data_IF_941126429528
#
_entry.id   IF_941126429528
#
_cell.length_a   1.000
_cell.length_b   1.000
_cell.length_c   1.000
_cell.angle_alpha   90.00
_cell.angle_beta   90.00
_cell.angle_gamma   90.00
#
_symmetry.space_group_name_H-M   'P 1'
#
loop_
_entity.id
_entity.type
_entity.pdbx_description
1 polymer ?
#
# COMPACT_ATOMS: atom_id res chain seq x y z
N UNK A 1 16.29 -5.14 12.98
CA UNK A 1 17.72 -5.07 12.55
C UNK A 1 18.02 -4.73 10.70
N UNK A 2 18.67 -3.58 10.58
CA UNK A 2 18.62 -3.12 9.33
C UNK A 2 20.04 -3.76 8.87
N UNK A 3 19.69 -4.26 7.27
CA UNK A 3 21.10 -5.00 6.27
C UNK A 3 20.99 -3.89 5.76
N UNK A 4 22.51 -3.27 5.11
CA UNK A 4 22.95 -2.49 3.91
C UNK A 4 24.08 -2.88 3.31
N UNK A 5 23.78 -2.91 1.59
CA UNK A 5 24.61 -2.95 1.20
C UNK A 5 24.89 -1.80 0.17
N UNK A 6 26.85 -1.89 0.27
CA UNK A 6 27.68 -0.81 -0.14
C UNK A 6 27.70 -1.02 -1.45
N UNK A 7 27.59 -2.07 -1.98
CA UNK A 7 27.78 -2.71 -3.26
C UNK A 7 27.14 -1.31 -4.71
N UNK A 8 29.07 -1.00 -5.56
CA UNK A 8 28.66 -0.08 -6.64
C UNK A 8 28.56 -0.80 -7.27
N UNK A 9 26.74 -0.73 -8.25
CA UNK A 9 26.68 -0.46 -9.51
C UNK A 9 26.89 0.15 -10.48
N UNK A 10 27.95 0.60 -11.21
CA UNK A 10 28.20 1.27 -11.83
C UNK A 10 28.56 0.31 -13.28
N UNK A 11 28.41 0.83 -14.32
CA UNK A 11 27.84 2.64 -14.01
C UNK A 11 26.55 2.72 -14.41
N UNK A 12 26.43 4.27 -14.44
CA UNK A 12 25.14 4.21 -14.09
C UNK A 12 24.36 4.19 -16.00
N UNK A 13 23.82 3.41 -15.94
CA UNK A 13 23.35 2.63 -17.40
C UNK A 13 21.81 1.85 -17.41
N UNK A 14 21.42 1.77 -18.53
CA UNK A 14 20.45 0.36 -18.47
C UNK A 14 20.67 -0.97 -18.07
N UNK A 15 21.79 -0.86 -17.88
CA UNK A 15 22.21 -2.59 -17.19
C UNK A 15 22.38 -2.02 -15.51
N UNK A 16 22.45 -1.05 -14.94
CA UNK A 16 22.02 -0.77 -13.65
C UNK A 16 21.39 -1.51 -12.61
N UNK A 17 20.93 -2.00 -13.30
CA UNK A 17 19.34 -2.83 -12.33
C UNK A 17 19.25 -4.11 -12.38
N UNK A 18 20.30 -4.97 -13.48
CA UNK A 18 20.83 -6.22 -13.52
C UNK A 18 21.60 -6.50 -12.61
N UNK A 19 22.95 -5.30 -13.03
CA UNK A 19 24.12 -5.46 -11.75
C UNK A 19 23.32 -5.55 -10.26
N UNK A 20 22.46 -4.40 -9.83
CA UNK A 20 21.98 -4.32 -8.40
C UNK A 20 21.01 -5.49 -7.93
N UNK A 21 20.75 -6.37 -9.13
CA UNK A 21 19.44 -7.50 -8.47
C UNK A 21 20.31 -8.70 -8.04
N UNK A 22 21.73 -8.87 -8.31
CA UNK A 22 22.77 -9.45 -7.65
C UNK A 22 22.77 -9.46 -6.08
N UNK A 23 22.51 -8.21 -6.09
CA UNK A 23 23.07 -7.85 -4.60
C UNK A 23 21.65 -7.54 -4.11
N UNK A 24 20.71 -7.10 -3.92
CA UNK A 24 19.30 -7.69 -3.96
C UNK A 24 18.66 -9.39 -3.50
N UNK A 25 19.40 -10.17 -4.58
CA UNK A 25 19.45 -11.24 -4.13
C UNK A 25 20.23 -12.05 -2.90
N UNK A 26 21.22 -11.10 -2.75
CA UNK A 26 22.27 -11.72 -1.75
C UNK A 26 21.79 -11.34 -0.44
N UNK A 27 20.88 -9.55 0.21
CA UNK A 27 20.07 -9.00 1.05
C UNK A 27 18.96 -9.94 1.66
N UNK A 28 18.56 -10.76 0.03
CA UNK A 28 16.85 -11.47 0.26
C UNK A 28 17.49 -12.91 1.38
N UNK A 29 18.16 -13.41 1.26
CA UNK A 29 19.04 -14.76 1.62
C UNK A 29 18.61 -14.25 3.35
N UNK A 30 18.53 -13.34 3.63
CA UNK A 30 18.43 -12.97 5.88
C UNK A 30 16.86 -12.94 5.64
N UNK A 31 16.14 -13.13 4.94
CA UNK A 31 14.81 -13.06 4.25
C UNK A 31 13.89 -12.00 5.58
N UNK A 32 14.50 -10.62 4.79
CA UNK A 32 14.11 -9.47 5.70
C UNK A 32 12.27 -9.15 4.87
N UNK A 33 11.83 -8.64 6.07
CA UNK A 33 10.20 -7.83 6.10
C UNK A 33 10.17 -7.18 4.28
N UNK A 34 10.89 -6.48 4.92
CA UNK A 34 10.91 -5.33 3.21
C UNK A 34 12.23 -5.43 2.99
N UNK A 35 12.59 -4.66 1.35
CA UNK A 35 13.43 -4.03 1.02
C UNK A 35 12.86 -2.78 -0.06
N UNK A 36 14.39 -2.27 0.57
CA UNK A 36 14.12 -0.89 0.14
C UNK A 36 15.35 -0.10 -0.68
N UNK A 37 14.68 -0.12 -1.99
CA UNK A 37 16.01 0.62 -3.04
C UNK A 37 15.90 2.02 -2.75
N UNK A 38 17.30 2.98 -2.30
CA UNK A 38 17.69 4.14 -1.67
C UNK A 38 18.06 5.14 -3.32
N UNK A 39 17.22 5.92 -3.86
CA UNK A 39 17.25 6.76 -4.96
C UNK A 39 17.41 8.11 -4.96
N UNK A 40 17.73 8.92 -5.93
CA UNK A 40 17.96 10.17 -6.18
C UNK A 40 17.14 10.54 -7.52
N UNK A 41 15.95 11.26 -7.28
CA UNK A 41 15.16 11.61 -8.78
C UNK A 41 16.15 12.17 -9.84
N UNK A 42 15.79 11.91 -11.12
CA UNK A 42 16.16 12.50 -12.18
C UNK A 42 15.79 14.01 -12.67
N UNK A 43 14.86 14.35 -12.01
CA UNK A 43 14.41 15.74 -12.12
C UNK A 43 14.71 16.68 -11.86
N UNK A 44 15.46 17.99 -12.77
CA UNK A 44 16.29 18.36 -12.70
C UNK A 44 16.09 19.55 -12.07
N UNK A 45 14.53 19.64 -11.28
CA UNK A 45 13.64 21.27 -10.23
C UNK A 45 13.69 20.75 -9.08
N UNK A 46 14.50 21.26 -8.66
CA UNK A 46 14.57 20.88 -6.69
C UNK A 46 13.31 21.38 -6.30
N UNK A 47 12.50 22.21 -6.75
CA UNK A 47 11.31 22.73 -5.67
C UNK A 47 10.18 21.61 -6.09
N UNK A 48 10.20 20.76 -7.06
CA UNK A 48 9.35 19.73 -6.60
C UNK A 48 9.61 18.64 -5.38
N UNK A 49 10.68 18.44 -4.80
CA UNK A 49 10.58 18.33 -3.78
C UNK A 49 11.17 18.61 -2.63
N UNK A 50 11.13 19.89 -2.79
CA UNK A 50 11.43 20.91 -1.27
C UNK A 50 10.06 21.13 -0.42
N UNK A 51 10.49 20.88 1.00
CA UNK A 51 9.43 21.22 1.69
C UNK A 51 9.74 21.77 3.07
N UNK A 52 9.22 22.05 3.52
CA UNK A 52 9.28 22.41 5.26
C UNK A 52 8.39 21.92 6.22
N UNK A 53 9.17 20.70 7.11
CA UNK A 53 8.14 20.18 8.26
C UNK A 53 8.62 20.63 9.37
N UNK A 54 7.51 21.19 10.29
CA UNK A 54 8.09 21.10 11.70
C UNK A 54 8.80 22.11 11.77
N UNK A 55 9.22 23.17 10.83
CA UNK A 55 10.29 24.71 10.51
C UNK A 55 11.74 24.26 9.77
N UNK A 56 11.91 22.71 9.11
CA UNK A 56 12.66 22.59 8.86
C UNK A 56 12.96 21.87 7.38
N UNK A 57 13.72 22.70 6.77
CA UNK A 57 13.81 22.46 5.16
C UNK A 57 14.16 20.84 5.19
N UNK A 58 13.07 20.11 4.02
CA UNK A 58 13.80 18.70 3.76
C UNK A 58 13.27 18.13 2.39
N UNK A 59 13.72 16.94 2.35
CA UNK A 59 12.73 16.60 0.79
C UNK A 59 11.73 16.00 0.85
N UNK A 60 10.91 16.09 0.43
CA UNK A 60 9.94 15.10 -0.07
C UNK A 60 10.77 13.98 -0.50
N UNK A 61 9.69 12.67 -0.42
CA UNK A 61 9.64 11.09 -1.04
C UNK A 61 8.71 10.89 -1.62
N UNK A 62 9.51 10.14 -3.05
CA UNK A 62 8.42 9.61 -3.64
C UNK A 62 8.40 8.04 -3.27
N UNK A 63 7.58 7.24 -3.53
CA UNK A 63 7.39 5.77 -3.69
C UNK A 63 7.33 5.34 -5.03
N UNK A 64 7.82 4.70 -5.69
CA UNK A 64 7.94 4.25 -6.73
C UNK A 64 7.77 2.65 -6.80
N UNK A 65 7.00 2.29 -7.54
CA UNK A 65 6.25 0.39 -7.88
C UNK A 65 6.51 0.29 -9.34
N UNK A 66 7.02 -0.96 -9.54
CA UNK A 66 7.30 -1.50 -11.02
C UNK A 66 5.72 -1.20 -11.26
N UNK A 67 5.17 -1.34 -12.72
CA UNK A 67 4.25 -1.60 -13.77
C UNK A 67 4.67 -3.24 -13.84
N UNK A 68 5.83 -3.42 -14.32
CA UNK A 68 6.29 -4.70 -15.45
C UNK A 68 6.59 -6.03 -13.89
N UNK A 69 6.38 -6.10 -12.80
CA UNK A 69 6.68 -7.35 -11.88
C UNK A 69 5.33 -7.97 -11.51
N UNK A 70 5.67 -8.94 -11.51
CA UNK A 70 4.71 -10.27 -10.51
C UNK A 70 4.28 -9.66 -9.80
N UNK A 71 5.09 -9.28 -8.50
CA UNK A 71 4.83 -8.67 -7.10
C UNK A 71 4.09 -7.14 -6.85
N UNK A 72 3.53 -6.73 -8.50
CA UNK A 72 3.14 -5.31 -8.60
C UNK A 72 1.95 -4.80 -7.83
N UNK A 73 0.99 -5.99 -7.09
CA UNK A 73 -0.75 -5.74 -6.37
C UNK A 73 0.17 -5.23 -5.02
N UNK A 74 0.61 -6.82 -4.00
CA UNK A 74 1.48 -6.43 -3.56
C UNK A 74 2.52 -5.41 -2.90
N UNK A 75 3.35 -4.48 -3.86
CA UNK A 75 4.47 -3.84 -4.08
C UNK A 75 3.61 -3.10 -3.76
N UNK A 76 2.45 -2.35 -4.08
CA UNK A 76 1.26 -1.22 -4.33
C UNK A 76 0.57 -1.09 -2.96
N UNK A 77 0.52 -2.21 -2.93
CA UNK A 77 -0.64 -2.29 -1.40
C UNK A 77 0.75 -1.86 -0.12
N UNK A 78 2.00 -2.29 -0.30
CA UNK A 78 3.12 -1.81 0.91
C UNK A 78 3.11 -0.07 0.49
N UNK A 79 3.48 0.31 -0.31
CA UNK A 79 3.09 1.07 -0.89
C UNK A 79 2.09 2.55 -0.23
N UNK A 80 1.03 2.48 -0.53
CA UNK A 80 -0.12 2.64 -0.28
C UNK A 80 -0.25 2.74 1.60
N UNK A 81 0.47 1.47 2.18
CA UNK A 81 0.36 1.75 3.42
C UNK A 81 1.55 2.40 4.18
N UNK A 82 2.68 2.60 3.90
CA UNK A 82 3.72 3.57 3.65
C UNK A 82 3.36 5.06 3.52
N UNK A 83 2.83 5.38 2.75
CA UNK A 83 1.80 6.66 2.40
C UNK A 83 1.00 7.12 3.57
N UNK A 84 -0.33 6.21 4.12
CA UNK A 84 -1.38 6.26 4.86
C UNK A 84 -0.34 6.41 6.49
N UNK A 85 0.45 6.32 6.61
CA UNK A 85 1.65 6.09 7.93
C UNK A 85 2.42 7.30 7.64
N UNK A 86 3.27 8.01 6.72
CA UNK A 86 3.98 9.17 6.51
C UNK A 86 2.59 10.37 6.36
N UNK A 87 1.80 10.08 5.88
CA UNK A 87 0.76 11.59 5.89
C UNK A 87 -0.16 11.57 7.32
N UNK A 88 0.09 10.66 8.08
CA UNK A 88 -0.32 10.75 9.45
C UNK A 88 0.62 11.27 10.30
N UNK A 89 1.64 10.86 10.18
CA UNK A 89 3.28 11.43 10.94
C UNK A 89 3.83 12.56 10.56
N UNK A 90 4.44 12.59 9.26
CA UNK A 90 5.00 13.65 8.51
C UNK A 90 4.22 14.10 7.25
N UNK A 91 3.12 14.97 7.52
CA UNK A 91 1.93 15.66 6.23
C UNK A 91 2.98 16.27 5.53
N UNK A 92 2.89 15.50 4.29
CA UNK A 92 3.64 15.99 3.11
C UNK A 92 5.18 15.81 2.80
N UNK A 93 5.45 14.64 3.79
CA UNK A 93 6.66 13.82 3.80
C UNK A 93 6.52 13.23 2.19
N UNK A 94 5.66 12.21 2.02
CA UNK A 94 5.46 11.28 1.04
C UNK A 94 4.51 12.36 -0.42
N UNK A 95 5.99 12.61 -1.03
CA UNK A 95 5.46 13.65 -2.44
C UNK A 95 4.06 12.50 -3.07
N UNK A 96 4.23 11.21 -3.34
CA UNK A 96 3.55 10.51 -4.28
C UNK A 96 3.87 8.83 -4.05
N UNK A 97 3.30 8.16 -4.59
CA UNK A 97 3.17 6.87 -5.07
C UNK A 97 3.38 7.21 -6.63
N UNK A 98 4.45 6.67 -7.66
CA UNK A 98 4.66 6.86 -8.96
C UNK A 98 4.62 5.26 -9.23
N UNK A 99 3.88 4.69 -10.18
CA UNK A 99 3.36 3.81 -11.35
C UNK A 99 5.22 3.35 -12.46
N UNK A 100 5.87 3.43 -12.17
CA UNK A 100 7.10 3.27 -12.89
C UNK A 100 6.78 2.42 -13.85
N UNK A 101 7.56 2.14 -15.26
CA UNK A 101 7.14 0.97 -16.37
C UNK A 101 7.96 0.01 -15.76
N UNK A 102 9.16 0.01 -15.39
CA UNK A 102 10.28 -1.25 -14.96
C UNK A 102 9.83 -2.30 -13.91
N UNK A 103 10.73 -3.18 -13.47
CA UNK A 103 10.21 -3.84 -13.06
C UNK A 103 11.46 -3.68 -11.67
N UNK A 104 12.43 -3.19 -11.54
CA UNK A 104 12.80 -2.33 -10.24
C UNK A 104 13.31 -3.35 -9.88
N UNK A 105 13.64 -4.40 -10.07
CA UNK A 105 13.81 -5.81 -9.15
C UNK A 105 12.88 -6.04 -7.99
N UNK A 106 11.44 -5.51 -8.24
CA UNK A 106 11.03 -5.63 -7.32
C UNK A 106 9.64 -6.65 -7.26
N UNK A 107 9.91 -7.80 -8.15
CA UNK A 107 9.26 -8.95 -8.81
C UNK A 107 10.02 -9.90 -8.01
N UNK A 108 11.36 -9.59 -7.24
CA UNK A 108 12.00 -10.26 -6.29
C UNK A 108 11.04 -10.79 -4.45
N UNK A 109 10.40 -9.63 -4.26
CA UNK A 109 9.78 -9.36 -2.76
C UNK A 109 8.45 -8.90 -3.20
N UNK A 110 7.84 -9.31 -2.36
CA UNK A 110 5.81 -8.64 -2.33
C UNK A 110 6.32 -7.23 -1.00
N UNK A 111 7.19 -6.93 -0.48
CA UNK A 111 7.65 -5.82 0.65
C UNK A 111 8.77 -4.79 -0.55
N UNK A 112 8.95 -4.50 -1.97
CA UNK A 112 9.77 -3.89 -1.99
C UNK A 112 9.22 -2.81 -2.44
N UNK A 113 10.02 -1.72 -2.06
CA UNK A 113 9.75 0.30 -2.70
C UNK A 113 11.10 0.58 -2.94
N UNK A 114 10.75 0.97 -4.54
CA UNK A 114 11.81 2.53 -4.49
C UNK A 114 11.94 3.76 -4.18
N UNK A 115 12.00 4.62 -3.14
CA UNK A 115 12.64 5.63 -2.24
C UNK A 115 13.34 6.96 -2.77
N UNK A 116 12.99 7.54 -3.97
CA UNK A 116 13.21 8.89 -4.54
C UNK A 116 13.32 10.05 -3.17
N UNK A 117 15.02 10.23 -2.65
CA UNK A 117 14.89 11.08 -1.80
C UNK A 117 15.24 12.33 -2.42
N UNK A 118 14.46 12.90 -2.95
CA UNK A 118 14.60 14.33 -3.87
C UNK A 118 15.35 14.40 -5.01
N UNK A 119 15.36 15.17 -5.68
CA UNK A 119 16.26 15.31 -7.47
C UNK A 119 17.56 15.24 -6.97
N UNK A 120 18.42 14.77 -7.89
CA UNK A 120 19.93 15.37 -7.79
C UNK A 120 20.55 16.61 -7.62
N UNK A 121 19.82 17.64 -7.93
CA UNK A 121 19.78 18.87 -7.74
C UNK A 121 19.39 19.93 -6.58
N UNK A 122 18.83 18.66 -5.90
CA UNK A 122 18.57 19.16 -4.27
C UNK A 122 19.54 19.13 -3.45
N UNK A 123 19.89 20.17 -2.49
CA UNK A 123 21.31 20.19 -1.35
C UNK A 123 21.12 18.50 -0.51
N UNK A 124 21.94 17.88 -0.42
CA UNK A 124 22.53 16.71 0.45
C UNK A 124 21.74 17.13 1.66
N UNK A 125 21.96 18.29 2.32
CA UNK A 125 21.57 18.42 3.73
C UNK A 125 20.15 18.05 4.08
N UNK A 126 18.90 19.04 2.92
CA UNK A 126 17.72 18.37 3.04
C UNK A 126 17.30 17.05 2.83
N UNK A 127 17.85 16.41 2.07
CA UNK A 127 17.92 14.95 1.69
C UNK A 127 18.42 13.92 3.07
N UNK A 128 19.34 14.44 3.63
CA UNK A 128 19.51 13.49 4.72
C UNK A 128 18.88 13.87 5.78
N UNK A 129 17.98 15.18 6.10
CA UNK A 129 16.84 15.51 7.24
C UNK A 129 15.73 14.42 7.31
N UNK A 130 15.63 14.00 5.73
CA UNK A 130 14.20 13.32 5.46
C UNK A 130 14.79 12.11 5.75
N UNK A 131 15.88 11.56 6.41
CA UNK A 131 15.72 10.30 6.06
C UNK A 131 15.58 9.29 7.54
N UNK A 132 15.86 10.45 8.75
CA UNK A 132 15.20 10.00 9.90
C UNK A 132 13.26 9.88 10.09
N UNK A 133 12.74 11.08 9.93
CA UNK A 133 11.10 10.78 9.57
C UNK A 133 10.72 9.36 8.65
N UNK A 134 11.75 9.26 7.39
CA UNK A 134 10.90 8.14 6.96
C UNK A 134 11.49 7.17 7.43
N UNK A 135 12.51 6.70 7.91
CA UNK A 135 12.72 5.12 8.52
C UNK A 135 11.78 5.23 9.98
N UNK A 136 11.42 5.84 10.66
CA UNK A 136 10.20 6.06 11.39
C UNK A 136 8.77 5.29 10.83
N UNK A 137 8.50 6.32 9.59
CA UNK A 137 7.00 5.59 8.85
C UNK A 137 7.61 4.17 8.19
N UNK A 138 8.25 3.70 7.73
CA UNK A 138 8.61 2.76 7.44
C UNK A 138 8.62 1.62 8.42
N UNK A 139 9.42 2.07 9.55
CA UNK A 139 9.20 1.13 10.68
C UNK A 139 8.18 0.88 11.36
N UNK A 140 6.91 1.99 11.29
CA UNK A 140 5.70 1.79 11.60
C UNK A 140 5.02 1.25 10.95
N UNK A 141 4.93 1.63 9.26
CA UNK A 141 3.84 0.41 8.10
C UNK A 141 4.65 -0.85 8.42
N UNK A 142 5.79 -1.49 8.78
CA UNK A 142 5.75 -2.96 8.98
C UNK A 142 5.66 -3.25 9.82
N UNK A 143 5.94 -2.22 11.47
CA UNK A 143 5.48 -3.04 12.64
C UNK A 143 4.44 -2.34 13.50
N UNK A 144 3.82 -1.29 13.36
CA UNK A 144 3.27 -0.37 14.52
C UNK A 144 2.10 -0.30 13.88
N UNK A 145 1.21 -1.62 13.57
CA UNK A 145 -0.20 -1.68 13.37
C UNK A 145 -1.22 -0.89 12.98
N UNK A 146 -2.20 -0.23 12.25
CA UNK A 146 -3.30 0.33 11.82
C UNK A 146 -4.10 0.23 13.44
N UNK A 147 -3.44 0.81 14.62
CA UNK A 147 -4.07 0.75 15.58
C UNK A 147 -4.84 2.32 15.51
N UNK A 148 -6.07 2.54 15.40
CA UNK A 148 -6.82 3.82 15.05
C UNK A 148 -6.94 3.97 16.23
N UNK A 149 -6.20 5.07 17.24
CA UNK A 149 -6.63 5.70 18.36
C UNK A 149 -5.79 6.43 18.50
N UNK A 150 -6.04 7.58 18.72
CA UNK A 150 -5.27 9.22 19.03
C UNK A 150 -5.31 8.92 20.36
N UNK A 151 -3.45 9.39 21.17
CA UNK A 151 -3.09 8.88 22.51
C UNK A 151 -1.65 9.35 22.67
N UNK A 152 -1.29 10.07 22.94
CA UNK A 152 0.20 9.91 23.42
C UNK A 152 -0.16 9.25 24.51
N UNK A 153 0.96 8.43 24.97
CA UNK A 153 1.67 8.21 26.28
C UNK A 153 2.76 7.51 25.98
N UNK A 154 4.08 7.78 26.00
CA UNK A 154 5.20 6.97 26.88
C UNK A 154 5.25 5.27 26.74
N UNK A 155 6.84 5.81 26.22
CA UNK A 155 7.66 4.49 26.13
C UNK A 155 8.53 4.42 27.43
N UNK A 156 8.31 3.38 27.81
CA UNK A 156 9.29 3.01 29.14
C UNK A 156 8.92 1.54 29.58
N UNK A 157 9.73 0.40 29.16
CA UNK A 157 9.27 -0.84 30.35
C UNK A 157 9.37 -2.18 29.30
N UNK A 158 10.31 -3.07 29.21
CA UNK A 158 10.19 -4.47 28.81
C UNK A 158 9.73 -4.88 30.14
N UNK A 159 8.78 -5.89 29.75
CA UNK A 159 8.98 -7.28 30.36
C UNK A 159 7.85 -8.49 29.62
N UNK A 160 8.35 -9.95 29.79
CA UNK A 160 8.35 -11.06 29.32
C UNK A 160 6.80 -11.51 29.25
N UNK A 161 6.46 -12.47 27.95
CA UNK A 161 6.08 -13.33 28.02
C UNK A 161 5.12 -14.05 29.06
N UNK A 162 3.86 -14.44 29.36
CA UNK A 162 2.69 -14.94 30.34
C UNK A 162 1.73 -14.97 29.86
N UNK A 163 1.39 -16.59 30.20
CA UNK A 163 0.11 -17.26 29.26
C UNK A 163 -1.13 -16.48 29.85
N UNK A 164 -2.06 -16.26 29.29
CA UNK A 164 -3.78 -16.17 29.89
C UNK A 164 -4.72 -16.80 28.77
N UNK A 165 -5.68 -17.85 29.63
CA UNK A 165 -6.64 -18.22 28.60
C UNK A 165 -7.33 -17.70 27.88
N UNK A 166 -8.50 -18.39 26.77
CA UNK A 166 -9.29 -17.93 26.39
C UNK A 166 -10.38 -18.14 26.93
N UNK A 167 -11.51 -17.06 26.66
CA UNK A 167 -12.46 -17.01 27.25
C UNK A 167 -13.41 -16.38 26.22
N UNK A 168 -14.67 -16.69 26.19
CA UNK A 168 -15.49 -16.13 24.89
C UNK A 168 -16.34 -14.86 25.39
N UNK A 169 -16.86 -13.80 24.75
CA UNK A 169 -17.96 -13.44 24.86
C UNK A 169 -18.27 -12.34 23.14
N UNK A 170 -18.72 -12.91 22.44
CA UNK A 170 -19.16 -12.39 21.44
C UNK A 170 -20.27 -11.51 21.78
N UNK A 171 -20.34 -10.28 21.71
CA UNK A 171 -21.63 -9.34 21.27
C UNK A 171 -22.05 -8.95 19.90
N UNK A 172 -22.33 -10.02 19.49
CA UNK A 172 -22.06 -8.66 17.93
C UNK A 172 -22.99 -7.75 17.79
N UNK A 173 -22.57 -6.78 17.43
CA UNK A 173 -22.63 -5.18 17.38
C UNK A 173 -23.76 -4.83 15.87
N UNK A 174 -24.71 -4.65 16.48
CA UNK A 174 -26.05 -4.76 15.54
C UNK A 174 -26.12 -3.63 14.79
N UNK A 175 -25.31 -3.01 14.70
CA UNK A 175 -24.76 -1.74 13.79
C UNK A 175 -24.44 -2.08 12.31
N UNK A 176 -23.40 -3.01 12.33
CA UNK A 176 -23.27 -3.73 10.65
C UNK A 176 -24.74 -4.52 10.35
N UNK A 177 -25.50 -4.86 10.38
CA UNK A 177 -27.24 -5.53 10.08
C UNK A 177 -27.62 -4.73 9.78
N UNK A 178 -27.43 -3.04 10.30
CA UNK A 178 -28.57 -2.22 9.80
C UNK A 178 -27.86 -1.00 8.87
N UNK A 179 -26.47 -1.17 8.97
CA UNK A 179 -25.88 -0.40 7.73
C UNK A 179 -25.90 -1.40 6.10
N UNK A 180 -25.95 -2.28 6.27
CA UNK A 180 -26.04 -3.47 5.23
C UNK A 180 -27.51 -3.05 5.02
N UNK A 181 -28.65 -3.27 5.28
CA UNK A 181 -30.06 -2.97 5.19
C UNK A 181 -30.39 -1.59 4.49
N UNK A 182 -29.64 -0.19 5.01
CA UNK A 182 -29.70 0.97 4.33
C UNK A 182 -29.28 1.31 3.51
N UNK A 183 -27.98 0.04 3.14
CA UNK A 183 -27.69 0.13 1.86
C UNK A 183 -28.45 -0.61 0.74
N UNK A 184 -29.08 -1.42 1.25
CA UNK A 184 -29.79 -2.31 0.16
C UNK A 184 -31.18 -1.50 0.08
N UNK A 185 -31.79 -0.94 1.21
CA UNK A 185 -33.09 0.05 0.50
C UNK A 185 -32.41 1.32 0.08
N UNK A 186 -31.78 1.44 -0.18
CA UNK A 186 -30.64 2.77 -0.77
C UNK A 186 -30.78 2.58 -2.31
N UNK A 187 -29.93 1.39 -2.64
CA UNK A 187 -30.03 0.55 -3.85
C UNK A 187 -31.04 0.35 -4.77
N UNK A 188 -32.51 -0.37 -3.96
CA UNK A 188 -33.64 -0.66 -3.97
C UNK A 188 -34.48 0.76 -4.50
N UNK A 189 -34.17 1.38 -3.81
CA UNK A 189 -35.31 3.21 -4.16
C UNK A 189 -34.27 3.84 -4.84
N UNK A 190 -33.31 3.89 -5.29
CA UNK A 190 -32.44 4.36 -6.40
C UNK A 190 -33.17 3.50 -7.85
N UNK A 191 -33.10 2.19 -7.11
CA UNK A 191 -33.14 1.45 -8.52
C UNK A 191 -35.28 1.48 -9.21
N UNK A 192 -35.87 1.92 -7.69
CA UNK A 192 -37.06 1.95 -8.67
C UNK A 192 -37.54 3.57 -8.89
N UNK A 193 -36.64 4.90 -8.57
CA UNK A 193 -36.86 6.14 -8.90
C UNK A 193 -36.23 6.02 -10.78
N UNK A 194 -34.96 5.58 -10.61
CA UNK A 194 -34.25 6.01 -11.78
C UNK A 194 -35.04 4.55 -13.27
N UNK A 195 -35.90 3.78 -12.76
CA UNK A 195 -36.29 3.20 -13.96
C UNK A 195 -37.88 3.42 -14.35
N UNK A 196 -38.79 4.46 -13.18
CA UNK A 196 -39.28 5.41 -14.08
C UNK A 196 -41.10 4.36 -13.69
N UNK A 197 -41.07 3.92 -11.88
CA UNK A 197 -42.26 3.50 -11.64
C UNK A 197 -42.85 1.89 -12.21
N UNK A 198 -44.02 2.01 -11.71
CA UNK A 198 -44.91 0.43 -12.11
C UNK A 198 -43.97 -0.41 -13.63
N UNK A 199 -43.45 0.03 -14.39
CA UNK A 199 -43.19 -0.77 -15.48
C UNK A 199 -41.66 -1.20 -15.44
N UNK A 200 -40.70 -1.11 -14.46
CA UNK A 200 -39.95 -1.42 -14.57
C UNK A 200 -38.86 -2.72 -13.72
N UNK A 201 -40.21 -3.24 -12.95
CA UNK A 201 -40.26 -4.28 -11.73
C UNK A 201 -40.31 -5.49 -12.76
N UNK A 202 -41.12 -5.32 -13.60
CA UNK A 202 -41.74 -6.89 -14.54
C UNK A 202 -40.29 -7.19 -15.41
N UNK A 203 -39.96 -6.19 -15.84
CA UNK A 203 -38.37 -6.72 -16.77
C UNK A 203 -37.15 -6.82 -16.29
N UNK A 204 -37.19 -6.52 -14.66
CA UNK A 204 -36.03 -7.07 -14.30
C UNK A 204 -35.92 -8.09 -13.28
N UNK A 205 -37.44 -8.89 -12.76
CA UNK A 205 -38.08 -10.20 -12.58
C UNK A 205 -37.47 -11.19 -13.95
N UNK A 206 -38.05 -10.30 -14.79
CA UNK A 206 -37.79 -11.41 -16.62
C UNK A 206 -35.77 -11.93 -16.73
N UNK A 207 -35.28 -10.97 -15.91
CA UNK A 207 -33.69 -10.88 -16.29
C UNK A 207 -32.96 -11.95 -15.24
N UNK A 208 -33.86 -11.99 -14.11
CA UNK A 208 -33.65 -12.53 -13.22
C UNK A 208 -33.88 -14.27 -13.22
N UNK A 209 -34.86 -14.38 -13.80
CA UNK A 209 -35.45 -15.55 -14.29
C UNK A 209 -34.36 -16.38 -15.22
N UNK A 210 -34.13 -15.27 -16.42
CA UNK A 210 -33.01 -16.05 -17.12
C UNK A 210 -31.69 -16.36 -16.64
N UNK A 211 -31.05 -15.75 -15.53
CA UNK A 211 -29.62 -16.06 -15.25
C UNK A 211 -30.12 -16.82 -14.31
N UNK A 212 -31.26 -17.59 -13.61
CA UNK A 212 -30.92 -19.08 -12.64
C UNK A 212 -31.67 -20.23 -13.35
N UNK A 213 -32.10 -19.92 -14.85
CA UNK A 213 -32.64 -20.78 -15.56
C UNK A 213 -31.44 -21.55 -15.85
N UNK A 214 -30.43 -21.28 -16.20
CA UNK A 214 -29.17 -22.07 -16.86
C UNK A 214 -28.44 -22.77 -16.27
N UNK A 215 -28.52 -22.95 -14.73
CA UNK A 215 -27.86 -23.71 -14.03
C UNK A 215 -28.29 -25.54 -13.73
N UNK A 216 -29.67 -25.34 -14.09
CA UNK A 216 -30.07 -27.08 -13.62
C UNK A 216 -30.80 -27.66 -14.95
N UNK A 217 -30.21 -27.48 -16.29
CA UNK A 217 -30.93 -28.04 -17.31
C UNK A 217 -30.09 -29.59 -17.25
N UNK A 218 -30.71 -30.61 -17.25
CA UNK A 218 -30.05 -32.06 -16.57
C UNK A 218 -30.15 -32.92 -18.46
N UNK A 219 -29.31 -33.15 -18.85
CA UNK A 219 -29.23 -34.06 -19.69
C UNK A 219 -30.61 -35.11 -19.73
N UNK A 220 -31.16 -34.89 -21.35
CA UNK A 220 -32.35 -36.02 -21.78
C UNK A 220 -31.80 -36.54 -22.85
N UNK A 221 -30.60 -37.81 -23.02
CA UNK A 221 -30.79 -38.63 -23.83
C UNK A 221 -31.93 -39.02 -24.53
N UNK A 222 -32.15 -39.21 -25.85
CA UNK A 222 -33.55 -40.30 -26.84
C UNK A 222 -32.70 -40.56 -28.07
N UNK A 223 -32.98 -41.82 -27.86
CA UNK A 223 -32.64 -42.38 -29.17
C UNK A 223 -32.64 -42.18 -30.81
#
# INVERSE_FOLDING_TARGET
TVERSEETHHPHDAGAYRRSRQTAVKLLKSQPNAIFDLHRDGIPDPEEYAVTIGGEKMSKVRLLVGKSNQNREANLSFAKQIKAVGDKLYPKLIKDIYMGKGTYNQDLAPRSVLLEFGTHTLSKERVLRSTGPMAEVCYKALFGGVTGSAGASDVSGSKSAENVPADQSNKGSGAAVWIILALLLGVGLFAFLSTGGRGGFSKWKDSLGEMTGGFFGGRRRDK
#
